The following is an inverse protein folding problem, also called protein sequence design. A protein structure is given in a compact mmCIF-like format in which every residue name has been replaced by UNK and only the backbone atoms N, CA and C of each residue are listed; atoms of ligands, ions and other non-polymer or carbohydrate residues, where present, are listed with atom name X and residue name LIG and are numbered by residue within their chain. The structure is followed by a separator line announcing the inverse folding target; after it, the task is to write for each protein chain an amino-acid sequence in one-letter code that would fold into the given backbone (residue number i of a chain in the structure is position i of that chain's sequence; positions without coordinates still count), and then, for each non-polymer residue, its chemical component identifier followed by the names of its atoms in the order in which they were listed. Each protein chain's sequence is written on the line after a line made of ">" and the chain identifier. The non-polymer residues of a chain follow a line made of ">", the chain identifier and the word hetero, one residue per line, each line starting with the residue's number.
data_IF_770147665149
#
_entry.id   IF_770147665149
#
_cell.length_a   1.000
_cell.length_b   1.000
_cell.length_c   1.000
_cell.angle_alpha   90.00
_cell.angle_beta   90.00
_cell.angle_gamma   90.00
#
_symmetry.space_group_name_H-M   'P 1'
#
loop_
_entity.id
_entity.type
_entity.pdbx_description
1 polymer ?
#
# COMPACT_ATOMS: atom_id res chain seq x y z
N UNK A 1 10.62 3.60 13.53
CA UNK A 1 10.80 2.36 14.08
C UNK A 1 10.08 1.25 13.88
N UNK A 2 10.09 -0.12 13.46
CA UNK A 2 9.53 -0.93 13.29
C UNK A 2 9.11 -1.84 14.83
N UNK A 3 8.78 -2.31 15.33
CA UNK A 3 8.07 -3.01 16.68
C UNK A 3 6.63 -3.01 16.65
N UNK A 4 6.80 -4.44 17.11
CA UNK A 4 5.18 -5.17 17.51
C UNK A 4 4.80 -4.93 18.54
N UNK A 5 5.04 -3.80 19.85
CA UNK A 5 4.56 -3.14 20.65
C UNK A 5 4.93 -1.76 20.68
N UNK A 6 3.83 -1.19 21.27
CA UNK A 6 4.12 0.17 22.24
C UNK A 6 2.51 1.40 21.99
N UNK A 7 3.13 1.99 23.10
CA UNK A 7 1.78 2.83 23.33
C UNK A 7 2.20 4.19 23.57
N UNK A 8 1.21 4.89 22.71
CA UNK A 8 1.88 6.65 22.93
C UNK A 8 1.03 7.19 23.35
N UNK A 9 1.13 8.09 24.33
CA UNK A 9 0.12 9.04 25.10
C UNK A 9 0.70 10.71 24.39
N UNK A 10 -0.21 11.23 23.83
CA UNK A 10 -0.02 12.60 23.65
C UNK A 10 -0.70 13.63 24.59
N UNK A 11 -0.20 14.31 25.29
CA UNK A 11 -0.77 15.28 25.90
C UNK A 11 -0.23 16.86 25.14
N UNK A 12 -0.69 17.94 25.52
CA UNK A 12 -0.81 19.33 24.77
C UNK A 12 0.41 19.71 24.75
N UNK A 13 1.72 19.29 25.46
CA UNK A 13 2.75 19.81 25.73
C UNK A 13 3.89 18.80 25.41
N UNK A 14 3.34 17.71 25.56
CA UNK A 14 4.39 16.86 25.79
C UNK A 14 3.88 15.00 25.04
N UNK A 15 4.58 14.27 25.11
CA UNK A 15 4.63 12.80 24.65
C UNK A 15 5.26 11.61 25.39
N UNK A 16 4.95 10.78 25.53
CA UNK A 16 5.43 9.53 26.08
C UNK A 16 5.49 8.30 25.10
N UNK A 17 6.28 7.42 24.69
CA UNK A 17 6.39 6.31 24.19
C UNK A 17 6.78 5.12 25.37
N UNK A 18 5.65 4.21 25.65
CA UNK A 18 5.30 3.57 26.31
C UNK A 18 6.07 1.68 25.73
N UNK A 19 7.04 1.18 25.42
CA UNK A 19 7.64 -0.15 24.80
C UNK A 19 8.16 -0.86 25.85
N UNK A 20 8.00 -2.24 25.62
CA UNK A 20 8.44 -3.06 26.55
C UNK A 20 10.04 -3.10 25.91
N UNK A 21 10.93 -4.00 27.60
CA UNK A 21 12.29 -4.50 27.19
C UNK A 21 12.88 -5.05 26.09
N UNK A 22 11.83 -5.43 24.44
CA UNK A 22 12.32 -5.96 23.73
C UNK A 22 12.99 -5.00 22.82
N UNK A 23 12.36 -3.77 22.86
CA UNK A 23 12.89 -2.45 21.96
C UNK A 23 13.31 -1.12 22.75
N UNK A 24 12.98 -1.50 24.35
CA UNK A 24 13.70 0.05 24.94
C UNK A 24 14.88 0.66 24.39
N UNK A 25 15.72 -0.21 24.43
CA UNK A 25 17.44 0.65 23.79
C UNK A 25 17.32 0.91 21.97
N UNK A 26 16.72 0.55 20.88
CA UNK A 26 15.92 1.15 20.19
C UNK A 26 15.47 2.20 20.42
N UNK A 27 14.20 2.12 21.08
CA UNK A 27 13.56 3.59 21.45
C UNK A 27 14.33 4.67 21.55
N UNK A 28 14.97 4.52 22.68
CA UNK A 28 15.70 5.99 23.31
C UNK A 28 16.60 6.17 22.54
N UNK A 29 17.59 5.29 21.27
CA UNK A 29 18.47 5.88 20.74
C UNK A 29 17.61 6.89 18.96
N UNK A 30 16.09 6.74 18.45
CA UNK A 30 15.84 6.54 17.42
C UNK A 30 14.52 7.60 17.49
N UNK A 31 13.70 7.64 18.74
CA UNK A 31 12.74 8.65 19.35
C UNK A 31 13.36 9.73 20.06
N UNK A 32 12.70 11.04 18.95
CA UNK A 32 13.24 12.41 19.58
C UNK A 32 12.03 13.17 19.87
N UNK A 33 11.09 13.02 19.84
CA UNK A 33 9.81 13.93 20.69
C UNK A 33 9.22 13.23 21.27
N UNK A 34 9.30 12.19 21.89
CA UNK A 34 8.49 11.68 23.39
C UNK A 34 9.45 11.05 23.74
N UNK A 35 9.14 11.00 25.51
CA UNK A 35 9.69 10.73 26.61
C UNK A 35 9.30 9.03 26.59
N UNK A 36 10.39 8.15 26.53
CA UNK A 36 10.33 7.27 26.05
C UNK A 36 10.76 6.18 27.66
N UNK A 37 10.04 5.40 28.26
CA UNK A 37 9.64 4.73 29.18
C UNK A 37 9.50 2.93 28.72
N UNK A 38 9.86 2.26 29.71
CA UNK A 38 10.11 1.18 29.37
C UNK A 38 8.60 0.65 30.36
N UNK A 39 8.50 0.03 29.59
CA UNK A 39 6.60 -0.73 29.88
C UNK A 39 6.84 -1.88 31.18
N UNK A 40 6.55 -1.60 32.01
CA UNK A 40 6.55 -2.63 33.25
C UNK A 40 4.80 -3.02 33.19
N UNK A 41 3.70 -2.29 34.37
CA UNK A 41 2.07 -2.55 33.86
C UNK A 41 1.67 -1.82 32.97
N UNK A 42 1.72 -1.61 31.88
CA UNK A 42 1.06 -0.72 30.95
C UNK A 42 -0.56 0.42 31.34
N UNK A 43 -1.22 -0.38 31.70
CA UNK A 43 -2.26 0.35 31.90
C UNK A 43 -1.92 1.22 33.58
N UNK A 44 -1.47 0.60 34.55
CA UNK A 44 -0.87 1.64 35.92
C UNK A 44 -0.32 2.70 35.01
N UNK A 45 0.76 2.52 34.22
CA UNK A 45 1.30 3.64 33.44
C UNK A 45 1.04 4.54 32.86
N UNK A 46 -0.43 4.33 32.12
CA UNK A 46 -1.14 5.21 31.39
C UNK A 46 -1.76 6.13 32.57
N UNK A 47 -2.66 4.72 33.70
CA UNK A 47 -3.37 6.07 34.54
C UNK A 47 -2.67 6.81 35.16
N UNK A 48 -1.18 6.48 35.66
CA UNK A 48 -0.49 6.90 36.57
C UNK A 48 0.07 8.64 35.85
N UNK A 49 0.28 8.82 34.37
CA UNK A 49 0.87 9.78 33.57
C UNK A 49 -0.47 10.38 33.31
N UNK A 50 -1.56 10.10 33.24
CA UNK A 50 -3.02 10.96 32.77
C UNK A 50 -3.48 11.53 34.43
N UNK A 51 -3.06 10.77 35.59
CA UNK A 51 -3.16 11.29 36.77
C UNK A 51 -2.31 12.43 37.26
N UNK A 52 -1.17 12.58 36.75
CA UNK A 52 0.26 13.70 36.79
C UNK A 52 0.04 14.76 35.63
N UNK A 53 -0.74 14.60 34.37
CA UNK A 53 -1.71 15.73 34.09
C UNK A 53 -2.73 15.68 33.76
N UNK A 54 -3.30 15.71 34.74
CA UNK A 54 -4.58 16.06 35.14
C UNK A 54 -5.69 15.81 34.13
N UNK A 55 -5.27 14.77 33.59
CA UNK A 55 -6.68 14.57 32.09
C UNK A 55 -8.00 14.40 32.74
N UNK A 56 -9.15 14.89 31.97
CA UNK A 56 -10.51 14.44 32.28
C UNK A 56 -10.90 13.64 31.28
N UNK A 57 -10.36 13.46 29.89
CA UNK A 57 -11.06 13.16 28.58
C UNK A 57 -9.67 12.47 27.89
N UNK A 58 -9.79 11.08 27.76
CA UNK A 58 -8.85 10.70 27.07
C UNK A 58 -9.41 9.74 25.71
N UNK A 59 -8.86 10.49 25.00
CA UNK A 59 -9.54 10.11 23.56
C UNK A 59 -8.45 8.82 23.37
N UNK A 60 -9.21 7.72 22.03
CA UNK A 60 -8.29 6.73 21.71
C UNK A 60 -8.32 6.51 20.14
N UNK A 61 -7.79 5.38 20.01
CA UNK A 61 -7.71 4.66 18.09
C UNK A 61 -8.85 4.05 18.02
N UNK A 62 -10.14 4.45 18.21
CA UNK A 62 -11.02 3.69 17.84
C UNK A 62 -11.15 2.75 16.45
N UNK A 63 -10.37 3.07 15.40
CA UNK A 63 -10.36 1.85 14.25
C UNK A 63 -9.40 1.11 14.28
N UNK A 64 -8.39 1.14 15.29
CA UNK A 64 -7.73 0.20 14.82
C UNK A 64 -7.67 -0.28 16.76
N UNK A 65 -7.75 -0.15 17.84
CA UNK A 65 -8.10 -0.72 19.10
C UNK A 65 -9.03 -1.55 18.86
N UNK A 66 -8.38 -2.94 19.50
CA UNK A 66 -9.59 -4.00 19.81
C UNK A 66 -10.45 -3.56 20.81
N UNK A 67 -11.66 -4.34 20.93
CA UNK A 67 -12.38 -4.34 21.86
C UNK A 67 -12.25 -4.76 23.48
N UNK A 68 -11.36 -5.93 23.16
CA UNK A 68 -10.48 -6.84 23.96
C UNK A 68 -9.12 -4.70 25.06
N UNK A 69 -8.90 -4.71 24.19
CA UNK A 69 -7.97 -3.82 24.69
C UNK A 69 -8.46 -2.61 25.13
N UNK A 70 -9.89 -2.18 24.41
CA UNK A 70 -10.78 -1.18 24.99
C UNK A 70 -10.89 -1.31 26.90
N UNK A 71 -11.90 -2.29 26.57
CA UNK A 71 -12.42 -3.00 28.19
C UNK A 71 -11.36 -3.17 28.93
N UNK A 72 -10.57 -3.96 28.25
CA UNK A 72 -9.31 -3.74 29.53
C UNK A 72 -9.21 -2.35 30.10
N UNK A 73 -8.56 -0.97 29.18
CA UNK A 73 -8.29 -0.09 29.20
C UNK A 73 -9.78 0.91 30.59
N UNK A 74 -10.92 0.70 29.87
CA UNK A 74 -12.33 1.35 30.70
C UNK A 74 -12.61 0.64 31.64
N UNK A 75 -11.87 -0.87 31.86
CA UNK A 75 -11.71 -0.96 33.23
C UNK A 75 -11.02 -0.78 34.28
N UNK A 76 -9.33 -0.18 33.52
CA UNK A 76 -8.61 0.30 34.57
C UNK A 76 -8.64 1.49 34.73
N UNK A 77 -9.01 2.84 33.48
CA UNK A 77 -9.28 3.64 34.13
C UNK A 77 -10.55 4.78 34.83
N UNK A 78 -11.32 3.37 34.94
CA UNK A 78 -12.89 3.28 35.98
C UNK A 78 -13.73 4.64 35.74
N UNK A 79 -14.45 5.48 36.15
CA UNK A 79 -15.23 6.08 35.63
C UNK A 79 -14.35 7.65 36.27
N UNK A 80 -13.02 7.78 36.26
CA UNK A 80 -12.01 8.78 36.46
C UNK A 80 -12.15 9.63 35.43
N UNK A 81 -11.79 8.61 34.35
CA UNK A 81 -11.87 9.75 33.21
C UNK A 81 -12.99 8.96 32.22
N UNK A 82 -13.12 10.13 31.12
CA UNK A 82 -14.43 9.89 30.21
C UNK A 82 -13.71 9.82 28.74
N UNK A 83 -13.82 8.45 28.93
CA UNK A 83 -13.58 8.08 27.16
C UNK A 83 -13.92 8.57 25.75
N UNK A 84 -12.91 8.80 24.79
CA UNK A 84 -13.55 9.27 23.71
C UNK A 84 -12.92 8.47 22.83
N UNK A 85 -14.25 7.76 22.23
CA UNK A 85 -14.15 6.38 21.29
C UNK A 85 -14.70 6.59 19.70
N UNK A 86 -15.09 8.11 19.92
CA UNK A 86 -15.44 8.48 18.44
C UNK A 86 -14.26 8.10 17.30
N UNK A 87 -14.26 8.58 15.94
CA UNK A 87 -13.28 8.65 15.15
C UNK A 87 -12.15 9.44 14.72
N UNK A 88 -12.53 10.31 15.85
CA UNK A 88 -11.59 11.49 16.03
C UNK A 88 -10.58 11.75 16.29
N UNK A 89 -9.55 11.13 16.87
CA UNK A 89 -8.36 10.96 16.86
C UNK A 89 -7.48 10.04 15.95
N UNK A 90 -8.70 8.81 15.08
CA UNK A 90 -8.18 7.67 14.40
C UNK A 90 -7.95 8.80 12.98
N UNK A 91 -8.87 9.69 12.59
CA UNK A 91 -8.86 10.38 11.78
C UNK A 91 -8.09 11.95 11.88
N UNK A 92 -7.41 12.21 13.29
CA UNK A 92 -6.57 13.01 12.38
C UNK A 92 -5.13 12.07 12.31
N UNK A 93 -5.32 11.14 13.25
CA UNK A 93 -3.66 10.27 12.64
C UNK A 93 -3.63 10.40 10.97
N UNK A 94 -5.04 9.70 10.67
CA UNK A 94 -5.02 9.48 9.12
C UNK A 94 -4.57 10.85 8.35
N UNK A 95 -5.38 11.89 8.67
CA UNK A 95 -4.92 13.43 8.32
C UNK A 95 -3.35 13.66 8.11
N UNK A 96 -2.58 13.58 9.05
CA UNK A 96 -1.37 13.79 9.59
C UNK A 96 -0.33 12.66 8.56
N UNK A 97 -0.81 11.74 7.60
CA UNK A 97 -0.33 10.17 6.99
C UNK A 97 -0.47 10.71 5.60
N UNK A 98 -1.75 11.00 5.41
CA UNK A 98 -2.62 11.35 3.83
C UNK A 98 -1.33 12.53 3.02
N UNK A 99 -1.36 13.51 3.50
CA UNK A 99 -0.44 14.39 3.45
C UNK A 99 1.47 14.12 3.03
N UNK A 100 2.12 13.83 2.42
CA UNK A 100 3.64 13.33 2.41
C UNK A 100 4.23 14.25 2.35
N UNK A 101 4.71 14.98 3.50
CA UNK A 101 6.45 15.71 3.22
C UNK A 101 7.32 14.79 2.18
N UNK A 102 8.06 16.21 1.62
CA UNK A 102 9.33 15.53 0.44
C UNK A 102 10.42 14.51 1.33
N UNK A 103 10.81 14.53 2.61
CA UNK A 103 11.08 13.35 2.87
C UNK A 103 10.43 12.37 3.30
N UNK A 104 9.57 12.31 3.42
CA UNK A 104 8.60 11.14 3.11
C UNK A 104 8.90 10.64 1.77
N UNK A 105 8.40 11.59 0.49
CA UNK A 105 8.20 11.30 -0.56
C UNK A 105 9.64 10.66 -1.27
N UNK A 106 10.76 10.91 -0.37
CA UNK A 106 12.29 10.25 -0.61
C UNK A 106 12.27 8.98 -0.42
N UNK A 107 11.79 8.64 0.50
CA UNK A 107 11.85 7.57 1.19
C UNK A 107 11.11 6.51 0.28
N UNK A 108 9.89 6.89 -0.52
CA UNK A 108 8.72 6.10 -1.06
C UNK A 108 9.57 6.25 -2.51
N UNK A 109 10.08 7.48 -3.25
CA UNK A 109 11.25 6.87 -4.20
C UNK A 109 11.50 6.24 -4.20
N UNK A 110 12.67 5.71 -3.15
CA UNK A 110 14.15 4.97 -2.96
C UNK A 110 13.14 3.53 -2.82
N UNK A 111 12.26 3.68 -2.43
CA UNK A 111 10.95 2.07 -2.11
C UNK A 111 10.69 1.68 -3.49
N UNK A 112 9.93 2.61 -4.37
CA UNK A 112 9.91 2.35 -5.89
C UNK A 112 11.40 1.98 -6.85
N UNK A 113 12.37 2.85 -6.30
CA UNK A 113 13.69 2.08 -7.31
C UNK A 113 14.10 1.28 -7.26
N UNK A 114 13.86 0.57 -5.67
CA UNK A 114 14.15 -0.69 -5.66
C UNK A 114 13.67 -1.73 -6.28
N UNK A 115 12.09 -1.24 -6.82
CA UNK A 115 11.17 -2.46 -7.00
C UNK A 115 11.09 -2.12 -8.77
N UNK A 116 11.87 -0.92 -9.48
CA UNK A 116 12.06 -0.73 -11.09
C UNK A 116 12.86 -1.91 -11.01
N UNK A 117 14.02 -1.78 -10.05
CA UNK A 117 15.53 -2.93 -10.44
C UNK A 117 14.91 -4.25 -10.63
N UNK A 118 14.25 -4.71 -9.61
CA UNK A 118 13.64 -6.13 -9.59
C UNK A 118 12.61 -6.36 -10.52
N UNK A 119 12.42 -5.35 -11.34
CA UNK A 119 11.56 -5.55 -12.33
C UNK A 119 12.66 -5.91 -13.98
N UNK A 120 13.43 -4.90 -13.67
CA UNK A 120 14.35 -5.51 -15.12
C UNK A 120 15.37 -6.23 -14.91
N UNK A 121 15.53 -6.52 -13.68
CA UNK A 121 16.25 -8.07 -13.55
C UNK A 121 15.03 -9.04 -14.03
N UNK A 122 14.00 -9.04 -13.63
CA UNK A 122 13.24 -10.23 -13.68
C UNK A 122 12.95 -10.98 -15.09
N UNK A 123 12.52 -9.40 -16.02
CA UNK A 123 12.40 -9.53 -17.24
C UNK A 123 13.81 -10.45 -18.16
N UNK A 124 14.70 -10.64 -17.48
CA UNK A 124 16.13 -11.69 -17.99
C UNK A 124 15.89 -12.92 -17.69
N UNK A 125 15.33 -13.62 -16.46
CA UNK A 125 14.98 -14.51 -15.89
C UNK A 125 13.59 -15.14 -16.33
N UNK A 126 12.57 -14.36 -17.11
CA UNK A 126 11.03 -15.24 -17.29
C UNK A 126 11.62 -15.61 -18.68
N UNK A 127 10.75 -16.69 -18.35
CA UNK A 127 10.90 -18.44 -19.65
C UNK A 127 10.30 -19.85 -19.38
N UNK A 128 9.61 -19.83 -20.23
CA UNK A 128 8.82 -21.06 -20.05
C UNK A 128 9.57 -22.10 -19.17
N UNK A 129 8.77 -22.98 -18.30
CA UNK A 129 9.07 -23.60 -17.74
C UNK A 129 9.42 -23.08 -16.27
N UNK A 130 9.63 -21.89 -15.41
CA UNK A 130 9.53 -20.99 -14.47
C UNK A 130 8.71 -21.07 -13.74
N UNK A 131 8.60 -21.53 -12.19
CA UNK A 131 7.03 -21.43 -11.53
C UNK A 131 6.95 -20.20 -11.19
N UNK A 132 5.71 -19.66 -11.13
CA UNK A 132 5.35 -18.83 -9.86
C UNK A 132 5.78 -18.35 -8.86
N UNK A 133 6.56 -19.23 -8.05
CA UNK A 133 6.90 -19.51 -7.04
C UNK A 133 8.65 -18.92 -6.56
N UNK A 134 9.37 -19.15 -8.34
CA UNK A 134 10.69 -19.06 -8.97
C UNK A 134 10.74 -17.71 -9.19
N UNK A 135 9.46 -16.79 -9.37
CA UNK A 135 9.29 -15.39 -10.12
C UNK A 135 9.45 -14.72 -8.98
N UNK A 136 8.26 -14.97 -7.78
CA UNK A 136 8.50 -14.11 -6.15
C UNK A 136 9.31 -14.55 -5.75
N UNK A 137 10.32 -15.26 -5.43
CA UNK A 137 11.61 -15.32 -4.41
C UNK A 137 12.53 -14.94 -5.24
N UNK A 138 12.45 -14.52 -6.94
CA UNK A 138 13.62 -13.60 -7.62
C UNK A 138 13.58 -12.20 -7.29
N UNK A 139 12.48 -12.15 -7.91
CA UNK A 139 11.86 -10.18 -7.37
C UNK A 139 12.37 -10.03 -5.75
N UNK A 140 11.74 -10.97 -4.83
CA UNK A 140 11.74 -10.62 -3.42
C UNK A 140 13.47 -10.91 -2.94
N UNK A 141 13.70 -11.55 -3.69
CA UNK A 141 15.70 -11.57 -3.41
C UNK A 141 16.47 -9.96 -4.12
N UNK A 142 16.14 -9.92 -5.23
CA UNK A 142 16.64 -9.08 -5.99
C UNK A 142 16.47 -7.21 -4.96
N UNK A 143 15.41 -7.20 -4.47
CA UNK A 143 14.74 -6.10 -3.82
C UNK A 143 15.74 -6.10 -2.21
N UNK A 144 16.05 -7.53 -1.48
CA UNK A 144 16.39 -7.29 -0.79
C UNK A 144 18.09 -6.88 -0.70
N UNK A 145 18.50 -7.65 -2.01
CA UNK A 145 19.91 -6.92 -2.52
C UNK A 145 20.23 -5.63 -2.67
N UNK A 146 19.14 -5.00 -3.05
CA UNK A 146 19.26 -3.70 -3.26
C UNK A 146 18.91 -2.51 -2.07
N UNK A 147 18.65 -3.49 -1.16
CA UNK A 147 18.54 -2.53 0.28
C UNK A 147 17.22 -2.45 0.37
N UNK A 148 16.32 -2.87 0.01
CA UNK A 148 15.19 -3.24 0.66
C UNK A 148 14.97 -3.46 2.13
N UNK A 149 14.22 -3.02 3.02
CA UNK A 149 13.72 -3.24 4.75
C UNK A 149 13.21 -5.04 4.90
N UNK A 150 12.36 -5.20 3.64
CA UNK A 150 11.29 -5.89 3.16
C UNK A 150 10.29 -5.89 2.53
N UNK A 151 9.94 -7.17 1.79
CA UNK A 151 8.64 -6.53 1.29
C UNK A 151 7.23 -6.08 1.56
N UNK A 152 7.04 -4.84 0.61
CA UNK A 152 5.72 -4.23 1.16
C UNK A 152 4.56 -4.73 1.48
N UNK A 153 4.57 -6.14 0.81
CA UNK A 153 3.44 -6.99 1.01
C UNK A 153 3.69 -7.97 0.29
N UNK A 154 3.02 -9.46 0.33
CA UNK A 154 3.00 -11.11 -0.20
C UNK A 154 3.09 -10.38 -1.82
N UNK A 155 4.38 -10.87 -2.21
CA UNK A 155 4.52 -10.65 -3.67
C UNK A 155 3.32 -11.49 -4.65
N UNK A 156 2.51 -10.87 -5.55
CA UNK A 156 1.50 -12.22 -6.34
C UNK A 156 3.29 -12.04 -7.74
N UNK A 157 3.09 -13.33 -7.80
CA UNK A 157 3.62 -13.47 -9.42
C UNK A 157 2.70 -14.40 -9.73
N UNK A 158 2.15 -14.47 -10.93
CA UNK A 158 1.21 -15.26 -11.45
C UNK A 158 1.19 -15.79 -12.97
N UNK A 159 1.27 -16.62 -13.39
CA UNK A 159 1.03 -16.90 -15.10
C UNK A 159 -0.44 -17.75 -15.51
N UNK A 160 -0.69 -17.57 -16.84
CA UNK A 160 -1.66 -17.99 -17.70
C UNK A 160 -3.38 -17.70 -16.90
N UNK A 161 -3.97 -18.60 -16.67
CA UNK A 161 -5.11 -18.42 -16.26
C UNK A 161 -5.09 -18.00 -14.89
N UNK A 162 -4.28 -18.53 -14.14
CA UNK A 162 -4.36 -17.64 -12.72
C UNK A 162 -3.73 -16.34 -12.49
N UNK A 163 -3.79 -15.92 -13.76
CA UNK A 163 -3.40 -14.28 -13.84
C UNK A 163 -4.88 -13.85 -13.63
N UNK A 164 -6.27 -14.16 -13.64
CA UNK A 164 -7.11 -13.93 -13.92
C UNK A 164 -7.65 -13.80 -12.10
N UNK A 165 -7.06 -14.28 -11.21
CA UNK A 165 -7.35 -13.82 -9.89
C UNK A 165 -6.44 -12.66 -9.01
N UNK A 166 -7.37 -11.80 -8.89
CA UNK A 166 -6.89 -10.85 -8.49
C UNK A 166 -5.69 -10.89 -7.60
N UNK A 167 -6.33 -11.74 -6.34
CA UNK A 167 -5.63 -11.78 -5.04
C UNK A 167 -4.67 -13.41 -5.26
N UNK A 168 -4.44 -13.49 -6.39
CA UNK A 168 -4.04 -15.06 -6.16
C UNK A 168 -2.03 -15.26 -6.00
N UNK A 169 -2.25 -16.41 -4.94
CA UNK A 169 -0.97 -16.89 -4.70
C UNK A 169 -0.25 -17.58 -5.25
N UNK A 170 0.83 -17.59 -5.70
CA UNK A 170 2.38 -17.64 -6.07
C UNK A 170 2.62 -19.00 -5.93
N UNK A 171 2.42 -20.39 -7.05
CA UNK A 171 2.19 -21.71 -7.03
C UNK A 171 3.88 -22.22 -7.45
N UNK A 172 4.46 -23.44 -6.62
CA UNK A 172 5.53 -23.84 -7.18
C UNK A 172 5.37 -24.66 -8.10
N UNK A 173 4.10 -25.08 -8.77
CA UNK A 173 3.19 -26.66 -9.64
C UNK A 173 3.15 -25.53 -10.98
N UNK A 174 2.67 -24.34 -10.93
CA UNK A 174 2.37 -23.61 -12.08
C UNK A 174 3.38 -22.91 -12.73
N UNK A 175 3.74 -23.15 -13.81
CA UNK A 175 5.04 -23.42 -14.90
C UNK A 175 4.20 -22.30 -15.98
N UNK A 176 4.94 -21.02 -15.97
CA UNK A 176 5.41 -20.48 -17.48
C UNK A 176 5.20 -21.08 -18.69
N UNK A 177 4.07 -20.78 -19.81
CA UNK A 177 4.05 -21.27 -20.69
C UNK A 177 4.73 -20.64 -21.87
N UNK A 178 4.65 -20.81 -23.26
CA UNK A 178 4.98 -20.23 -24.01
C UNK A 178 3.33 -19.32 -24.71
N UNK A 179 3.25 -18.20 -24.95
CA UNK A 179 1.89 -17.48 -24.83
C UNK A 179 1.40 -17.28 -23.64
N UNK A 180 1.93 -17.05 -22.51
CA UNK A 180 1.22 -16.70 -21.13
C UNK A 180 1.59 -14.91 -21.00
N UNK A 181 0.30 -15.12 -20.45
CA UNK A 181 0.90 -13.57 -19.82
C UNK A 181 1.60 -13.85 -18.18
N UNK A 182 2.58 -13.41 -17.39
CA UNK A 182 3.12 -12.95 -16.36
C UNK A 182 2.73 -11.80 -15.93
N UNK A 183 1.47 -11.34 -14.66
CA UNK A 183 1.04 -10.99 -13.60
C UNK A 183 2.09 -10.61 -12.37
N UNK A 184 2.91 -9.61 -12.22
CA UNK A 184 3.39 -9.23 -11.09
C UNK A 184 2.90 -8.15 -10.23
N UNK A 185 3.12 -8.37 -9.23
CA UNK A 185 2.26 -7.58 -8.09
C UNK A 185 2.88 -7.15 -6.99
N UNK A 186 4.14 -6.38 -6.60
CA UNK A 186 4.95 -6.35 -5.64
C UNK A 186 5.90 -4.81 -5.34
N UNK A 187 6.59 -4.87 -4.13
CA UNK A 187 6.72 -3.62 -3.76
C UNK A 187 7.32 -4.09 -2.54
N UNK A 188 8.53 -2.55 -2.47
CA UNK A 188 9.89 -2.69 -1.39
C UNK A 188 9.65 -1.65 -0.65
N UNK A 189 9.78 -1.87 0.54
CA UNK A 189 10.05 -1.11 1.85
C UNK A 189 11.31 -0.34 2.32
N UNK A 190 11.60 1.07 2.31
CA UNK A 190 12.35 1.58 2.90
C UNK A 190 12.61 2.47 4.12
N UNK A 191 12.79 2.41 5.42
CA UNK A 191 12.64 3.19 6.45
C UNK A 191 11.12 2.99 6.80
N UNK A 192 10.31 2.14 5.90
CA UNK A 192 9.04 1.41 6.82
C UNK A 192 8.28 2.66 5.97
N UNK A 193 8.68 3.07 5.00
CA UNK A 193 7.80 3.45 3.79
C UNK A 193 7.38 2.67 2.30
N UNK A 194 6.64 2.47 2.06
CA UNK A 194 5.82 0.96 1.00
C UNK A 194 6.13 1.57 -0.43
N UNK A 195 6.29 0.91 -1.23
CA UNK A 195 6.19 0.94 -2.63
C UNK A 195 4.90 -0.07 -3.38
N UNK A 196 4.64 0.21 -4.37
CA UNK A 196 3.40 -0.37 -5.22
C UNK A 196 3.60 -0.37 -6.99
N UNK A 197 3.64 -1.48 -7.40
CA UNK A 197 3.68 -1.79 -9.19
C UNK A 197 2.91 -3.06 -9.32
N UNK A 198 2.20 -2.98 -9.85
CA UNK A 198 2.08 -3.97 -11.24
C UNK A 198 2.81 -4.36 -12.38
N UNK A 199 2.91 -5.13 -12.93
CA UNK A 199 3.51 -5.05 -14.48
C UNK A 199 2.80 -6.35 -14.84
N UNK A 200 2.46 -6.30 -16.08
CA UNK A 200 1.73 -7.71 -17.05
C UNK A 200 3.01 -7.97 -17.94
N UNK A 201 3.46 -8.97 -18.24
CA UNK A 201 4.16 -9.23 -19.27
C UNK A 201 3.45 -10.21 -20.22
N UNK A 202 4.28 -10.65 -21.54
CA UNK A 202 4.15 -11.54 -22.18
C UNK A 202 5.15 -12.38 -22.32
N UNK A 203 4.92 -13.98 -22.17
CA UNK A 203 6.29 -14.88 -22.46
C UNK A 203 6.22 -15.68 -23.57
N UNK A 204 6.64 -15.20 -24.93
CA UNK A 204 6.38 -16.04 -26.21
C UNK A 204 5.21 -14.57 -26.66
N UNK A 205 4.01 -15.42 -27.72
CA UNK A 205 4.01 -14.26 -28.52
C UNK A 205 2.32 -14.91 -28.12
N UNK A 206 1.69 -13.50 -27.20
CA UNK A 206 0.03 -13.53 -26.44
C UNK A 206 -0.80 -13.20 -27.96
N UNK A 207 -2.16 -14.00 -27.66
CA UNK A 207 -3.14 -13.98 -28.21
C UNK A 207 -3.69 -12.33 -28.88
N UNK A 208 -4.60 -12.51 -29.99
CA UNK A 208 -4.92 -10.97 -30.23
C UNK A 208 -5.78 -10.30 -29.48
N UNK A 209 -6.68 -11.54 -28.44
CA UNK A 209 -7.65 -11.14 -27.67
C UNK A 209 -6.65 -10.08 -26.63
N UNK A 210 -5.64 -10.66 -26.21
CA UNK A 210 -4.84 -10.52 -24.97
C UNK A 210 -3.96 -9.29 -24.85
N UNK A 211 -3.73 -9.21 -26.32
CA UNK A 211 -3.68 -7.84 -26.70
C UNK A 211 -4.34 -6.86 -26.53
N UNK A 212 -5.60 -6.50 -27.08
CA UNK A 212 -6.41 -6.21 -26.97
C UNK A 212 -6.82 -5.71 -25.45
N UNK A 213 -7.24 -6.67 -24.86
CA UNK A 213 -7.46 -6.24 -23.16
C UNK A 213 -6.23 -5.76 -22.63
N UNK A 214 -4.61 -5.97 -22.52
CA UNK A 214 -3.63 -5.41 -22.36
C UNK A 214 -3.65 -3.89 -22.53
N UNK A 215 -3.76 -3.32 -24.09
CA UNK A 215 -4.42 -2.13 -24.60
C UNK A 215 -5.46 -1.25 -23.99
N UNK A 216 -6.45 -2.19 -23.78
CA UNK A 216 -8.08 -1.29 -23.18
C UNK A 216 -7.37 -0.86 -21.60
N UNK A 217 -6.62 -1.77 -20.60
CA UNK A 217 -6.34 -1.35 -19.36
C UNK A 217 -5.31 -0.42 -19.17
N UNK A 218 -4.15 -1.00 -20.43
CA UNK A 218 -2.83 0.08 -20.75
C UNK A 218 -3.76 1.80 -20.94
N UNK A 219 -4.59 1.82 -21.44
CA UNK A 219 -5.68 3.13 -21.99
C UNK A 219 -5.83 3.90 -20.58
N UNK A 220 -6.74 2.80 -19.97
CA UNK A 220 -7.93 3.35 -19.33
C UNK A 220 -6.34 3.73 -17.58
N UNK A 221 -5.28 3.29 -17.25
CA UNK A 221 -4.54 3.14 -16.19
C UNK A 221 -3.66 4.65 -17.07
N UNK A 222 -3.53 5.05 -18.08
CA UNK A 222 -2.78 6.15 -18.70
C UNK A 222 -3.57 7.67 -18.48
N UNK A 223 -5.10 7.05 -18.78
CA UNK A 223 -6.21 8.17 -19.00
C UNK A 223 -6.62 8.93 -17.40
N UNK A 224 -6.51 7.65 -16.58
CA UNK A 224 -6.65 7.89 -15.36
C UNK A 224 -5.55 9.01 -14.33
N UNK A 225 -4.31 8.73 -14.75
CA UNK A 225 -2.78 8.99 -14.37
C UNK A 225 -3.25 10.95 -14.43
N UNK A 226 -3.55 10.75 -16.39
CA UNK A 226 -3.55 11.97 -17.00
C UNK A 226 -4.90 13.08 -16.31
N UNK A 227 -5.83 12.18 -15.90
CA UNK A 227 -6.65 13.19 -14.77
C UNK A 227 -6.28 13.67 -13.43
N UNK A 228 -5.36 12.83 -13.13
CA UNK A 228 -4.82 12.66 -11.52
C UNK A 228 -4.76 14.43 -11.25
N UNK A 229 -5.26 15.13 -10.19
CA UNK A 229 -4.63 15.97 -9.63
C UNK A 229 -5.60 16.62 -8.15
N UNK A 230 -4.72 17.37 -7.66
CA UNK A 230 -5.89 18.35 -6.55
C UNK A 230 -7.08 18.79 -6.66
N UNK A 231 -7.95 18.75 -5.82
CA UNK A 231 -9.18 18.80 -6.27
C UNK A 231 -10.43 17.88 -6.95
N UNK A 232 -9.90 17.21 -7.45
CA UNK A 232 -11.01 15.64 -7.78
C UNK A 232 -11.01 14.93 -6.29
N UNK A 233 -11.87 14.19 -6.00
CA UNK A 233 -12.14 13.26 -5.77
C UNK A 233 -11.82 12.21 -6.25
N UNK A 234 -11.44 11.03 -4.82
CA UNK A 234 -11.51 9.76 -5.17
C UNK A 234 -12.44 8.90 -6.58
N UNK A 235 -13.33 9.05 -6.20
CA UNK A 235 -14.67 8.36 -7.31
C UNK A 235 -14.33 9.19 -8.54
N UNK A 236 -13.74 10.29 -9.07
CA UNK A 236 -13.71 10.82 -10.20
C UNK A 236 -12.35 10.27 -10.61
N UNK A 237 -11.38 10.36 -9.92
CA UNK A 237 -10.08 9.21 -10.38
C UNK A 237 -10.49 8.07 -10.77
N UNK A 238 -11.28 7.03 -9.64
CA UNK A 238 -11.87 5.81 -10.57
C UNK A 238 -12.09 6.20 -11.59
N UNK A 239 -13.25 6.70 -11.81
CA UNK A 239 -14.12 6.85 -12.44
C UNK A 239 -13.23 7.04 -14.30
N UNK A 240 -12.14 7.76 -14.59
CA UNK A 240 -11.37 8.04 -15.24
C UNK A 240 -10.97 6.71 -16.17
N UNK A 241 -10.24 5.57 -15.29
CA UNK A 241 -10.40 4.35 -15.56
C UNK A 241 -11.47 3.62 -15.87
N UNK A 242 -12.73 3.38 -15.00
CA UNK A 242 -13.62 2.48 -15.22
C UNK A 242 -14.86 2.96 -15.88
N UNK A 243 -14.47 4.40 -16.62
CA UNK A 243 -15.49 4.05 -17.99
C UNK A 243 -14.74 3.56 -19.49
N UNK A 244 -13.87 3.79 -19.58
CA UNK A 244 -12.77 3.04 -20.76
C UNK A 244 -13.04 1.67 -20.19
N UNK A 245 -13.29 0.88 -19.46
CA UNK A 245 -13.43 -0.57 -19.38
C UNK A 245 -14.78 -1.01 -18.94
N UNK A 246 -15.49 0.09 -18.91
CA UNK A 246 -17.36 -0.27 -18.90
C UNK A 246 -17.79 0.01 -20.41
N UNK A 247 -16.88 1.40 -21.10
CA UNK A 247 -17.00 1.37 -22.66
C UNK A 247 -16.74 0.11 -23.82
N UNK A 248 -15.25 -0.60 -22.97
CA UNK A 248 -14.91 -1.71 -24.16
C UNK A 248 -15.70 -2.93 -23.66
N UNK A 249 -16.66 -3.23 -22.55
CA UNK A 249 -17.45 -3.77 -22.36
C UNK A 249 -16.96 -5.29 -20.65
N UNK A 250 -15.71 -4.65 -20.58
CA UNK A 250 -15.56 -5.20 -19.49
C UNK A 250 -16.02 -4.84 -18.29
N UNK A 251 -16.85 -4.11 -17.78
CA UNK A 251 -17.48 -3.38 -16.30
C UNK A 251 -17.20 -3.99 -15.41
N UNK A 252 -17.90 -5.62 -15.41
CA UNK A 252 -18.33 -6.25 -14.46
C UNK A 252 -16.51 -7.33 -14.31
N UNK A 253 -15.61 -6.87 -15.25
CA UNK A 253 -14.48 -7.85 -14.86
C UNK A 253 -13.45 -7.17 -14.34
N UNK A 254 -13.98 -5.79 -13.89
CA UNK A 254 -13.11 -4.70 -13.17
C UNK A 254 -13.87 -4.72 -11.62
N UNK A 255 -13.86 -5.59 -10.72
CA UNK A 255 -14.53 -5.90 -9.24
C UNK A 255 -13.44 -5.02 -8.25
N UNK A 256 -12.53 -4.54 -8.50
CA UNK A 256 -11.77 -3.65 -7.53
C UNK A 256 -11.94 -2.13 -7.71
N UNK A 257 -11.19 -1.70 -6.99
CA UNK A 257 -10.79 0.26 -6.80
C UNK A 257 -9.89 0.34 -7.57
N UNK A 258 -10.11 1.65 -8.37
CA UNK A 258 -8.87 2.24 -9.24
C UNK A 258 -7.52 2.06 -8.49
N UNK A 259 -7.64 2.32 -7.05
CA UNK A 259 -6.34 2.63 -6.30
C UNK A 259 -6.19 2.86 -4.92
N UNK A 260 -5.56 2.97 -4.04
CA UNK A 260 -5.71 3.36 -3.10
C UNK A 260 -3.95 4.34 -2.30
N UNK A 261 -4.25 4.48 -1.17
CA UNK A 261 -3.26 5.71 -0.54
C UNK A 261 -1.93 4.88 -0.16
N UNK A 262 -0.60 4.90 -0.45
CA UNK A 262 0.44 4.38 0.01
C UNK A 262 1.59 5.04 0.84
N UNK A 263 1.75 4.51 2.02
CA UNK A 263 2.74 5.23 2.88
C UNK A 263 3.80 4.68 3.96
N UNK A 264 3.23 4.74 5.06
CA UNK A 264 3.93 4.09 6.09
C UNK A 264 2.69 2.32 6.18
N UNK A 265 1.69 2.67 5.72
CA UNK A 265 1.21 1.47 5.32
C UNK A 265 0.80 0.93 4.06
N UNK A 266 0.38 -0.07 3.46
CA UNK A 266 0.36 -0.15 2.04
C UNK A 266 -0.85 -0.21 1.10
N UNK A 267 -1.99 -0.25 2.51
CA UNK A 267 -2.92 0.36 2.21
C UNK A 267 -3.39 1.55 3.17
N UNK A 268 -3.73 2.85 2.76
CA UNK A 268 -3.96 3.91 3.60
C UNK A 268 -4.69 5.00 2.72
N UNK A 269 -5.13 6.07 3.61
CA UNK A 269 -6.09 7.05 2.54
C UNK A 269 -4.90 8.19 1.74
N UNK A 270 -5.51 8.85 0.92
CA UNK A 270 -7.09 8.15 0.72
C UNK A 270 -7.40 6.98 -0.87
N UNK A 271 -8.56 7.01 -0.80
CA UNK A 271 -8.83 5.96 -1.45
C UNK A 271 -9.28 6.17 -3.34
N UNK A 272 -8.92 5.94 -3.91
CA UNK A 272 -9.75 5.71 -5.47
C UNK A 272 -10.46 5.14 -5.83
N UNK A 273 -11.73 5.31 -5.55
CA UNK A 273 -12.92 4.05 -5.67
C UNK A 273 -14.50 4.88 -5.81
N UNK A 274 -15.13 4.21 -6.27
CA UNK A 274 -16.65 4.56 -6.74
C UNK A 274 -17.10 5.35 -5.09
N UNK A 275 -16.70 4.85 -3.85
CA UNK A 275 -17.39 5.27 -2.99
C UNK A 275 -17.01 6.38 -2.56
N UNK A 276 -15.49 7.21 -2.95
CA UNK A 276 -14.71 7.75 -2.02
C UNK A 276 -15.13 9.36 -2.46
N UNK A 277 -15.71 10.26 -1.91
CA UNK A 277 -16.21 11.64 -1.95
C UNK A 277 -14.87 12.53 -1.57
N UNK A 278 -14.21 11.75 -1.02
CA UNK A 278 -13.13 13.11 -0.28
C UNK A 278 -12.35 13.16 -1.94
N UNK A 279 -11.59 14.95 -1.52
CA UNK A 279 -11.09 15.33 -2.86
C UNK A 279 -9.86 14.73 -2.14
N UNK A 280 -8.81 14.58 -3.26
CA UNK A 280 -7.70 14.62 -2.89
C UNK A 280 -6.47 15.79 -3.15
N UNK A 281 -5.79 16.23 -1.99
CA UNK A 281 -4.89 16.77 -2.07
C UNK A 281 -3.13 17.04 -2.43
N UNK A 282 -2.75 17.81 -2.42
CA UNK A 282 -1.23 17.71 -2.76
C UNK A 282 -0.42 17.20 -1.85
N UNK A 283 0.20 16.60 -2.43
CA UNK A 283 1.18 15.35 -1.34
C UNK A 283 0.00 13.97 -1.03
N UNK A 284 -0.88 13.99 -1.36
CA UNK A 284 -1.46 12.57 -1.28
C UNK A 284 -0.35 11.75 -2.45
N UNK A 285 -0.69 10.48 -2.24
CA UNK A 285 0.12 9.30 -2.78
C UNK A 285 -0.90 8.17 -2.80
N UNK A 286 -1.04 8.27 -4.43
CA UNK A 286 -2.37 7.57 -4.38
C UNK A 286 -1.92 6.35 -5.70
N UNK A 287 -2.05 5.26 -5.62
CA UNK A 287 -2.14 4.04 -6.69
C UNK A 287 -2.97 3.92 -7.79
N UNK A 288 -2.67 3.78 -9.08
CA UNK A 288 -3.49 3.51 -10.19
C UNK A 288 -3.40 2.15 -10.98
N UNK A 289 -4.12 1.57 -10.31
CA UNK A 289 -4.26 0.22 -10.63
C UNK A 289 -5.24 -0.94 -11.55
N UNK A 290 -5.90 0.17 -12.34
CA UNK A 290 -6.77 -0.78 -13.32
C UNK A 290 -6.33 -1.97 -13.79
N UNK A 291 -7.48 -2.97 -13.64
CA UNK A 291 -7.47 -4.05 -14.43
C UNK A 291 -9.07 -5.17 -14.74
N UNK A 292 -8.40 -5.78 -16.07
CA UNK A 292 -9.30 -7.20 -16.05
C UNK A 292 -9.19 -8.17 -16.10
N UNK A 293 -9.67 -8.75 -15.32
CA UNK A 293 -9.41 -10.50 -15.12
C UNK A 293 -11.03 -11.32 -15.92
N UNK A 294 -10.47 -12.09 -16.59
CA UNK A 294 -11.28 -12.74 -17.39
C UNK A 294 -11.55 -14.29 -16.70
N UNK A 295 -12.05 -14.98 -15.56
CA UNK A 295 -12.29 -16.34 -15.07
C UNK A 295 -11.58 -17.51 -15.74
N UNK A 296 -11.12 -18.15 -15.76
CA UNK A 296 -10.32 -19.74 -16.11
C UNK A 296 -9.87 -19.31 -17.70
N UNK A 297 -9.50 -17.67 -18.23
CA UNK A 297 -8.68 -17.53 -19.29
C UNK A 297 -7.59 -16.42 -18.86
N UNK A 298 -7.79 -15.45 -18.45
CA UNK A 298 -5.97 -14.34 -17.93
C UNK A 298 -6.88 -13.42 -17.20
N UNK A 299 -5.75 -12.57 -16.56
CA UNK A 299 -6.26 -11.49 -16.99
C UNK A 299 -4.72 -10.04 -16.49
N UNK A 300 -4.96 -8.54 -16.28
CA UNK A 300 -4.05 -8.33 -16.67
C UNK A 300 -4.68 -6.82 -15.57
N UNK A 301 -3.38 -6.27 -14.65
CA UNK A 301 -3.30 -5.12 -14.35
C UNK A 301 -1.87 -4.77 -15.00
N UNK A 302 -2.03 -2.88 -14.71
CA UNK A 302 -0.88 -2.38 -14.76
C UNK A 302 -1.39 -1.39 -13.69
N UNK A 303 -0.10 -0.70 -13.48
CA UNK A 303 -0.30 -0.36 -11.67
C UNK A 303 1.05 0.80 -11.88
N UNK A 304 0.71 2.04 -11.89
CA UNK A 304 1.86 2.90 -10.63
C UNK A 304 0.97 3.65 -10.11
N UNK A 305 2.17 4.22 -9.38
CA UNK A 305 1.04 5.21 -7.80
C UNK A 305 2.21 6.51 -8.30
N UNK A 306 1.11 7.51 -7.95
CA UNK A 306 1.13 9.07 -8.45
C UNK A 306 1.45 9.62 -6.67
N UNK A 307 2.21 10.93 -6.67
CA UNK A 307 2.33 12.01 -5.93
C UNK A 307 0.87 13.03 -6.19
N UNK A 308 0.27 13.65 -6.05
CA UNK A 308 -1.10 14.25 -6.38
C UNK A 308 -0.44 15.97 -6.11
N UNK A 309 -0.48 16.47 -7.49
CA UNK A 309 0.09 17.88 -7.53
C UNK A 309 -1.05 18.85 -7.74
N UNK A 310 -0.83 19.84 -7.36
CA UNK A 310 -1.71 21.25 -7.59
C UNK A 310 -2.58 21.21 -9.17
N UNK A 311 -1.37 21.46 -10.37
CA UNK A 311 -2.08 21.00 -11.38
C UNK A 311 -2.07 19.78 -12.59
N UNK A 312 -1.97 18.44 -11.72
CA UNK A 312 -1.66 17.25 -12.56
C UNK A 312 -0.86 16.76 -10.97
N UNK A 313 0.14 15.32 -11.49
CA UNK A 313 0.72 14.41 -10.54
C UNK A 313 2.24 14.26 -10.88
N UNK A 314 2.89 13.44 -10.13
CA UNK A 314 3.79 13.48 -10.59
C UNK A 314 3.68 11.71 -10.28
N UNK A 315 3.95 10.88 -11.66
CA UNK A 315 4.01 9.28 -11.50
C UNK A 315 5.68 9.08 -10.81
N UNK A 316 5.48 8.55 -9.59
CA UNK A 316 6.86 7.90 -8.94
C UNK A 316 7.43 6.40 -9.57
N UNK A 317 5.90 6.01 -10.33
CA UNK A 317 6.87 4.70 -11.14
C UNK A 317 6.91 5.23 -12.70
N UNK A 318 8.41 4.27 -12.63
CA UNK A 318 9.11 4.62 -13.98
C UNK A 318 9.28 3.52 -15.23
N UNK A 319 9.19 2.51 -14.63
CA UNK A 319 9.24 1.31 -15.46
C UNK A 319 8.17 1.12 -16.69
N UNK A 320 8.95 0.54 -17.31
CA UNK A 320 7.44 0.60 -19.04
C UNK A 320 6.46 -0.21 -18.48
N UNK A 321 5.51 0.31 -19.18
CA UNK A 321 4.17 0.05 -18.82
C UNK A 321 3.32 -0.60 -20.40
N UNK A 322 4.00 -0.20 -21.69
CA UNK A 322 3.86 -1.21 -22.66
C UNK A 322 3.89 -2.97 -22.75
N UNK A 323 3.17 -3.25 -23.66
CA UNK A 323 3.46 -4.32 -23.49
C UNK A 323 4.50 -5.09 -23.86
N UNK A 324 5.40 -5.82 -22.89
CA UNK A 324 7.36 -6.71 -23.23
C UNK A 324 6.42 -7.56 -23.50
N UNK A 325 6.87 -8.01 -24.76
CA UNK A 325 6.63 -9.78 -25.42
C UNK A 325 7.78 -10.39 -25.41
N UNK A 326 8.53 -11.08 -24.16
CA UNK A 326 9.71 -11.95 -23.60
C UNK A 326 10.33 -12.99 -24.81
N UNK A 327 10.99 -13.15 -25.53
CA UNK A 327 11.53 -14.83 -25.96
C UNK A 327 11.46 -15.44 -25.49
#
# INVERSE_FOLDING_TARGET
>A
MLSSAGTVLCFRDCAYFIIDFRYIEKARTVVKNCTVLEQHDLLEQVRHLLEEHQAKTVAVESMTMTLNQFSKLKKSLGSRFRLDYSDTLSRAIYACRTVKSEAELEKIRAAQRIAEIAFMDILNFLRPGISERDVMLRLNQTMMEHGSDGESFPTIALTGTATSMPHGVPSAERLIQEGDFVLMDYGATVEGYHSDMTRTVAVGQPSEKMRQIYETVLCAQKTAIAGAKAGITGRELDKYARDIIEEAGYGEQFGHSTGHGVGLEIHEFPNASPGTVVELEPGNVVTVEPGIYLPGEFGVRIEDFVVIREDGCENLTKAPKELLVLA
#
